data_IF_986012880288
#
_entry.id   IF_986012880288
#
_cell.length_a   1.000
_cell.length_b   1.000
_cell.length_c   1.000
_cell.angle_alpha   90.00
_cell.angle_beta   90.00
_cell.angle_gamma   90.00
#
_symmetry.space_group_name_H-M   'P 1'
#
loop_
_entity.id
_entity.type
_entity.pdbx_description
1 polymer ?
#
# COMPACT_ATOMS: atom_id res chain seq x y z
N UNK A 1 4.52 4.07 -25.35
CA UNK A 1 4.20 4.60 -23.60
C UNK A 1 3.29 4.97 -22.74
N UNK A 2 2.05 6.05 -23.56
CA UNK A 2 1.24 6.31 -22.40
C UNK A 2 -0.18 5.16 -22.40
N UNK A 3 0.09 4.31 -23.51
CA UNK A 3 -1.07 3.42 -22.83
C UNK A 3 -0.73 1.95 -21.73
N UNK A 4 0.25 2.06 -21.41
CA UNK A 4 0.16 0.85 -20.44
C UNK A 4 -0.36 1.62 -18.89
N UNK A 5 0.70 2.92 -18.79
CA UNK A 5 0.17 3.50 -17.27
C UNK A 5 -1.43 3.66 -17.50
N UNK A 6 -1.79 4.48 -18.65
CA UNK A 6 -3.58 4.82 -18.69
C UNK A 6 -4.39 2.93 -18.29
N UNK A 7 -3.87 2.15 -18.85
CA UNK A 7 -4.46 1.06 -18.39
C UNK A 7 -4.30 0.43 -17.46
N UNK A 8 -3.18 0.68 -16.64
CA UNK A 8 -3.24 0.47 -15.24
C UNK A 8 -3.83 1.23 -14.10
N UNK A 9 -3.46 2.37 -14.79
CA UNK A 9 -4.83 3.71 -13.82
C UNK A 9 -6.35 2.85 -13.97
N UNK A 10 -6.81 2.77 -14.95
CA UNK A 10 -7.81 2.48 -15.44
C UNK A 10 -8.13 0.80 -14.80
N UNK A 11 -7.16 -0.21 -14.89
CA UNK A 11 -7.43 -0.88 -14.37
C UNK A 11 -7.37 -1.17 -12.48
N UNK A 12 -6.96 -0.46 -12.33
CA UNK A 12 -6.84 -0.02 -10.67
C UNK A 12 -8.13 0.66 -10.37
N UNK A 13 -8.78 1.63 -11.15
CA UNK A 13 -9.84 2.12 -10.97
C UNK A 13 -11.22 1.37 -11.14
N UNK A 14 -10.70 0.58 -12.25
CA UNK A 14 -11.68 -0.70 -12.09
C UNK A 14 -12.33 -1.70 -11.32
N UNK A 15 -11.01 -1.94 -10.56
CA UNK A 15 -10.65 -2.92 -9.77
C UNK A 15 -11.65 -2.32 -8.59
N UNK A 16 -11.17 -0.96 -7.99
CA UNK A 16 -11.63 -0.57 -7.23
C UNK A 16 -12.99 -0.44 -7.44
N UNK A 17 -14.08 0.22 -8.41
CA UNK A 17 -15.06 -0.07 -8.81
C UNK A 17 -16.26 -1.37 -8.51
N UNK A 18 -15.18 -2.75 -9.23
CA UNK A 18 -15.35 -3.88 -8.94
C UNK A 18 -15.88 -4.39 -7.54
N UNK A 19 -14.59 -4.09 -6.77
CA UNK A 19 -14.59 -4.04 -5.41
C UNK A 19 -15.79 -3.38 -4.32
N UNK A 20 -16.14 -1.90 -4.26
CA UNK A 20 -17.46 -1.56 -4.25
C UNK A 20 -18.51 -1.93 -4.19
N UNK A 21 -18.67 -2.67 -5.97
CA UNK A 21 -19.77 -3.26 -6.05
C UNK A 21 -20.47 -4.41 -5.46
N UNK A 22 -18.74 -5.26 -6.06
CA UNK A 22 -18.97 -6.57 -5.23
C UNK A 22 -19.25 -6.48 -3.26
N UNK A 23 -18.44 -5.61 -2.46
CA UNK A 23 -19.49 -4.78 -1.14
C UNK A 23 -20.87 -5.03 -1.10
N UNK A 24 -21.17 -4.24 -2.05
CA UNK A 24 -22.22 -3.71 -1.86
C UNK A 24 -23.28 -4.61 -2.12
N UNK A 25 -22.99 -5.62 -3.49
CA UNK A 25 -23.75 -6.90 -3.58
C UNK A 25 -23.85 -7.91 -2.74
N UNK A 26 -22.60 -8.09 -1.92
CA UNK A 26 -22.23 -9.09 -1.06
C UNK A 26 -23.15 -8.66 0.41
N UNK A 27 -23.18 -7.09 0.86
CA UNK A 27 -24.50 -6.78 1.60
C UNK A 27 -25.46 -7.05 1.36
N UNK A 28 -25.98 -7.16 0.06
CA UNK A 28 -27.69 -6.97 -0.03
C UNK A 28 -28.02 -8.70 0.01
N UNK A 29 -27.05 -9.29 -0.49
CA UNK A 29 -26.82 -11.00 -0.74
C UNK A 29 -26.73 -11.48 0.75
N UNK A 30 -26.50 -11.70 1.04
CA UNK A 30 -25.45 -11.77 2.59
C UNK A 30 -25.73 -11.54 3.98
N UNK A 31 -26.67 -10.21 3.84
CA UNK A 31 -27.39 -9.46 4.85
C UNK A 31 -25.97 -9.20 6.09
N UNK A 32 -25.05 -9.12 5.30
CA UNK A 32 -23.26 -9.29 6.43
C UNK A 32 -23.55 -7.57 6.52
N UNK A 33 -23.28 -6.71 7.35
CA UNK A 33 -22.64 -5.22 7.36
C UNK A 33 -21.35 -5.28 7.20
N UNK A 34 -20.55 -5.13 6.41
CA UNK A 34 -18.77 -5.10 6.56
C UNK A 34 -18.69 -4.15 7.54
N UNK A 35 -19.24 -3.12 8.24
CA UNK A 35 -18.57 -2.54 9.15
C UNK A 35 -18.84 -3.01 10.43
N UNK A 36 -19.38 -4.51 10.56
CA UNK A 36 -18.92 -5.34 11.55
C UNK A 36 -18.12 -6.51 11.51
N UNK A 37 -17.22 -6.07 10.46
CA UNK A 37 -15.73 -7.03 10.15
C UNK A 37 -15.01 -5.99 9.62
N UNK A 38 -14.06 -5.07 10.48
CA UNK A 38 -13.41 -4.10 10.07
C UNK A 38 -12.15 -4.48 9.57
N UNK A 39 -11.52 -6.08 9.70
CA UNK A 39 -10.55 -6.61 9.55
C UNK A 39 -10.39 -6.47 7.55
N UNK A 40 -11.68 -7.47 7.50
CA UNK A 40 -12.19 -7.60 6.53
C UNK A 40 -12.08 -6.75 5.09
N UNK A 41 -12.69 -5.71 5.35
CA UNK A 41 -13.25 -4.27 4.91
C UNK A 41 -11.84 -3.95 4.39
N UNK A 42 -10.87 -3.27 5.63
CA UNK A 42 -9.73 -3.24 5.09
C UNK A 42 -8.51 -3.90 4.67
N UNK A 43 -8.66 -5.26 4.61
CA UNK A 43 -7.82 -6.55 3.76
C UNK A 43 -8.72 -6.16 2.40
N UNK A 44 -9.55 -6.10 1.80
CA UNK A 44 -10.62 -6.00 0.69
C UNK A 44 -10.10 -4.76 -0.08
N UNK A 45 -9.87 -3.87 0.88
CA UNK A 45 -10.15 -2.34 0.32
C UNK A 45 -7.99 -1.97 0.06
N UNK A 46 -7.51 -1.92 1.39
CA UNK A 46 -6.52 -1.33 1.25
C UNK A 46 -5.55 -2.56 0.49
N UNK A 47 -5.60 -3.93 1.01
CA UNK A 47 -5.14 -5.30 0.52
C UNK A 47 -5.19 -5.53 -0.62
N UNK A 48 -6.60 -5.80 -1.18
CA UNK A 48 -6.75 -6.58 -2.54
C UNK A 48 -6.50 -4.94 -3.93
N UNK A 49 -7.17 -3.99 -3.10
CA UNK A 49 -7.71 -2.71 -4.74
C UNK A 49 -6.08 -1.91 -4.73
N UNK A 50 -5.47 -2.03 -3.57
CA UNK A 50 -4.25 -1.17 -3.19
C UNK A 50 -3.19 -1.70 -3.47
N UNK A 51 -2.72 -2.62 -2.06
CA UNK A 51 -1.37 -2.89 -1.70
C UNK A 51 -0.76 -4.13 -2.73
N UNK A 52 -1.93 -5.05 -2.90
CA UNK A 52 -1.15 -6.06 -4.38
C UNK A 52 -1.07 -6.08 -5.61
N UNK A 53 -2.15 -5.11 -6.44
CA UNK A 53 -2.07 -4.53 -7.42
C UNK A 53 -0.62 -3.56 -7.90
N UNK A 54 -0.44 -2.51 -6.36
CA UNK A 54 0.82 -1.92 -7.08
C UNK A 54 2.51 -2.90 -6.34
N UNK A 55 2.10 -3.79 -5.66
CA UNK A 55 3.29 -4.55 -5.44
C UNK A 55 3.37 -5.80 -6.58
N UNK A 56 2.64 -6.13 -6.93
CA UNK A 56 2.30 -6.80 -8.38
C UNK A 56 3.09 -6.04 -9.54
N UNK A 57 2.56 -5.09 -9.59
CA UNK A 57 3.54 -3.81 -10.80
C UNK A 57 4.59 -3.51 -10.34
N UNK A 58 5.45 -3.36 -8.95
CA UNK A 58 6.46 -3.20 -8.51
C UNK A 58 7.19 -4.05 -8.64
N UNK A 59 7.30 -5.77 -9.29
CA UNK A 59 7.49 -6.81 -9.84
C UNK A 59 7.68 -7.09 -10.68
N UNK A 60 6.63 -6.70 -11.72
CA UNK A 60 6.27 -6.72 -13.60
C UNK A 60 6.67 -6.08 -14.03
N UNK A 61 6.62 -4.78 -13.67
CA UNK A 61 6.45 -3.22 -14.47
C UNK A 61 7.95 -2.58 -14.25
N UNK A 62 9.14 -2.12 -15.64
CA UNK A 62 10.17 -1.53 -15.03
C UNK A 62 10.03 -0.30 -15.84
N UNK A 63 8.29 0.39 -16.42
CA UNK A 63 8.14 2.00 -16.59
C UNK A 63 7.96 2.85 -15.21
N UNK A 64 7.80 2.19 -14.38
CA UNK A 64 8.00 2.92 -13.40
C UNK A 64 8.58 2.48 -12.01
N UNK A 65 9.46 3.44 -11.85
CA UNK A 65 10.55 2.77 -10.33
C UNK A 65 9.62 2.06 -9.37
N UNK A 66 10.26 0.99 -8.90
CA UNK A 66 9.22 -0.22 -8.54
C UNK A 66 9.06 0.33 -6.26
N UNK A 67 10.42 1.15 -6.31
CA UNK A 67 10.10 1.82 -5.17
C UNK A 67 9.22 3.08 -4.77
N UNK A 68 9.40 3.83 -5.41
CA UNK A 68 7.92 4.96 -6.33
C UNK A 68 6.59 3.87 -5.50
N UNK A 69 6.49 2.68 -6.42
CA UNK A 69 5.52 1.71 -6.25
C UNK A 69 4.73 1.20 -5.15
N UNK A 70 6.04 0.66 -4.45
CA UNK A 70 5.75 0.44 -2.99
C UNK A 70 5.85 1.35 -1.81
N UNK A 71 6.27 2.54 -1.98
CA UNK A 71 6.35 3.99 -1.12
C UNK A 71 4.60 3.94 -0.83
N UNK A 72 4.00 4.22 -2.40
CA UNK A 72 2.71 4.64 -2.54
C UNK A 72 1.73 3.61 -1.84
N UNK A 73 1.81 1.96 -2.08
CA UNK A 73 1.05 1.51 -1.73
C UNK A 73 1.02 1.32 0.08
N UNK A 74 2.60 1.21 1.02
CA UNK A 74 2.44 1.88 1.89
C UNK A 74 1.22 2.84 3.15
N UNK A 75 1.92 3.80 1.74
CA UNK A 75 1.24 5.30 2.54
C UNK A 75 -0.39 5.21 2.59
N UNK A 76 -0.84 4.52 1.48
CA UNK A 76 -2.19 4.14 0.98
C UNK A 76 -2.65 3.48 1.74
N UNK A 77 -2.20 2.11 2.36
CA UNK A 77 -2.73 1.00 3.44
C UNK A 77 -2.34 1.86 4.55
N UNK A 78 -1.60 3.10 4.83
CA UNK A 78 -1.77 3.55 6.22
C UNK A 78 -2.48 4.71 6.55
N UNK A 79 -2.98 5.01 5.10
CA UNK A 79 -4.41 5.92 5.45
C UNK A 79 -5.58 5.09 5.69
N UNK A 80 -5.64 3.91 4.74
CA UNK A 80 -7.13 3.07 4.96
C UNK A 80 -7.00 2.43 6.38
N UNK A 81 -5.15 2.05 7.17
CA UNK A 81 -5.62 1.84 7.97
C UNK A 81 -6.01 2.43 9.80
N UNK A 82 -5.60 4.10 9.55
CA UNK A 82 -6.50 5.14 10.44
C UNK A 82 -7.74 5.13 10.37
N UNK A 83 -8.00 5.28 8.96
CA UNK A 83 -9.60 5.39 8.86
C UNK A 83 -10.73 4.03 9.13
N UNK A 84 -9.88 2.83 9.52
CA UNK A 84 -11.17 1.66 9.80
C UNK A 84 -10.31 1.23 11.23
N UNK A 85 -9.38 1.94 11.36
CA UNK A 85 -9.31 1.73 13.20
C UNK A 85 -9.74 2.57 14.28
N UNK A 86 -11.26 2.92 13.88
CA UNK A 86 -12.44 3.84 14.24
C UNK A 86 -12.09 3.87 16.19
N UNK A 87 -11.62 2.86 16.52
CA UNK A 87 -11.44 3.20 18.12
C UNK A 87 -10.49 2.50 18.91
N UNK A 88 -9.67 1.50 18.14
CA UNK A 88 -8.31 0.59 18.67
C UNK A 88 -8.34 -0.05 19.66
N UNK A 89 -10.12 -0.43 20.21
CA UNK A 89 -9.92 -1.01 21.07
C UNK A 89 -10.56 -2.28 21.19
N UNK A 90 -10.66 -3.09 20.18
CA UNK A 90 -11.27 -4.18 19.34
C UNK A 90 -9.69 -4.67 19.09
N UNK A 91 -9.46 -6.04 18.76
CA UNK A 91 -8.26 -7.19 18.36
C UNK A 91 -8.79 -6.51 16.95
N UNK A 92 -9.23 -6.41 16.53
CA UNK A 92 -9.52 -6.14 14.70
C UNK A 92 -8.85 -4.87 14.05
N UNK A 93 -8.95 -3.78 15.54
CA UNK A 93 -8.45 -2.18 15.08
C UNK A 93 -6.79 -2.23 15.46
N UNK A 94 -6.55 -3.23 16.20
CA UNK A 94 -5.16 -3.19 16.79
C UNK A 94 -4.46 -4.26 15.49
N UNK A 95 -5.07 -5.01 14.89
CA UNK A 95 -4.19 -6.00 13.73
C UNK A 95 -3.93 -4.77 12.83
N UNK A 96 -5.41 -4.04 12.22
CA UNK A 96 -5.48 -2.83 11.40
C UNK A 96 -4.19 -2.08 11.82
N UNK A 97 -3.95 -1.48 12.62
CA UNK A 97 -2.74 -0.94 13.09
C UNK A 97 -1.38 -1.10 12.52
N UNK A 98 -1.41 -2.28 13.36
CA UNK A 98 -0.13 -3.26 13.34
C UNK A 98 0.58 -3.36 12.35
N UNK A 99 -0.41 -4.01 10.97
CA UNK A 99 0.23 -4.12 9.72
C UNK A 99 0.15 -2.47 8.78
N UNK A 100 -0.85 -1.65 8.96
CA UNK A 100 -0.81 -0.37 8.36
C UNK A 100 0.79 0.70 8.84
N UNK A 101 0.17 0.47 10.26
CA UNK A 101 1.80 1.67 11.28
C UNK A 101 2.90 0.59 11.16
N UNK A 102 2.78 -1.01 10.99
CA UNK A 102 4.13 -1.96 10.31
C UNK A 102 4.61 -0.88 9.15
N UNK A 103 3.90 -1.26 8.77
CA UNK A 103 4.39 -1.59 6.91
C UNK A 103 5.10 -0.05 6.90
N UNK A 104 4.59 1.18 7.03
CA UNK A 104 4.73 2.90 7.12
C UNK A 104 6.01 2.37 8.14
N UNK A 105 6.18 1.81 9.43
CA UNK A 105 7.39 2.28 10.12
C UNK A 105 9.02 1.10 9.42
N UNK A 106 8.13 0.42 8.63
CA UNK A 106 9.35 -0.42 8.22
C UNK A 106 9.84 0.36 6.59
N UNK A 107 9.07 1.27 6.25
CA UNK A 107 9.55 2.04 4.95
C UNK A 107 10.42 2.94 5.15
N UNK A 108 9.85 3.47 6.56
CA UNK A 108 10.68 4.86 6.91
C UNK A 108 12.21 4.46 7.31
N UNK A 109 12.36 3.23 8.20
CA UNK A 109 13.60 2.78 8.40
C UNK A 109 14.16 2.06 7.34
N UNK A 110 13.60 1.77 6.17
CA UNK A 110 14.42 1.01 5.38
C UNK A 110 14.66 2.13 4.17
N UNK A 111 14.60 3.39 4.27
CA UNK A 111 14.45 4.57 3.59
C UNK A 111 16.15 5.35 4.12
N UNK A 112 15.67 5.42 5.61
CA UNK A 112 16.76 6.41 6.49
C UNK A 112 18.28 5.20 6.44
N UNK A 113 18.38 3.49 6.61
CA UNK A 113 19.17 2.90 6.36
C UNK A 113 19.31 3.26 5.05
N UNK A 114 19.09 3.12 3.74
CA UNK A 114 19.45 3.35 2.43
C UNK A 114 20.04 4.49 2.47
N UNK A 115 19.44 5.64 2.80
CA UNK A 115 20.19 6.97 2.76
C UNK A 115 21.26 7.03 3.87
N UNK A 116 21.37 6.97 4.87
CA UNK A 116 22.85 6.71 5.18
C UNK A 116 23.86 5.53 4.48
N UNK A 117 23.78 4.35 3.89
CA UNK A 117 24.57 3.66 3.53
C UNK A 117 24.52 4.34 2.11
N UNK A 118 24.19 5.39 1.28
CA UNK A 118 24.50 5.91 0.18
C UNK A 118 25.47 6.87 0.86
N UNK A 119 25.17 8.01 1.93
CA UNK A 119 26.04 9.19 2.18
C UNK A 119 27.54 8.34 3.02
N UNK A 120 27.48 7.45 3.20
CA UNK A 120 28.94 6.40 3.41
C UNK A 120 29.34 6.15 2.38
N UNK A 121 29.14 5.97 1.13
CA UNK A 121 29.77 5.36 0.16
C UNK A 121 30.23 6.60 -0.46
N UNK A 122 29.95 7.60 -0.86
CA UNK A 122 30.18 8.91 -1.43
C UNK A 122 31.85 9.80 -0.69
N UNK A 123 31.64 9.14 0.61
CA UNK A 123 32.53 10.13 1.30
C UNK A 123 33.67 9.47 1.73
N UNK A 124 33.63 7.79 0.71
CA UNK A 124 34.73 7.04 0.68
C UNK A 124 35.33 7.12 -0.54
N UNK A 125 35.31 7.64 -1.71
CA UNK A 125 35.62 8.54 -3.17
C UNK A 125 37.09 9.38 -2.48
N UNK A 126 38.76 8.77 -2.91
CA UNK A 126 39.25 9.11 -2.67
C UNK A 126 39.31 10.28 -3.97
N UNK A 127 39.83 11.54 -3.26
CA UNK A 127 39.86 13.06 -4.12
C UNK A 127 41.38 12.89 -5.13
N UNK A 128 41.55 11.69 -5.96
CA UNK A 128 42.23 11.83 -7.22
C UNK A 128 41.74 12.77 -8.23
N UNK A 129 42.61 13.48 -7.61
CA UNK A 129 42.93 14.76 -9.04
C UNK A 129 43.01 16.22 -8.56
N UNK A 130 44.81 16.29 -7.62
CA UNK A 130 45.29 17.52 -7.62
C UNK A 130 46.95 16.87 -8.04
#
# INVERSE_FOLDING_TARGET
MRSLENRVILGSFLLFAAVIVGVIAAERVFDVRFGDYPLLAFLAFAGLTVALPQLYLAKTDTDVDPRSRVRFAVIVTMVFAAMFAESATTLQDRLILIVGGGAFLALVGYEFFAGYRASSRDGSRPDTDR
#
